data_IF_228535147528
#
_entry.id   IF_228535147528
#
_cell.length_a   1.000
_cell.length_b   1.000
_cell.length_c   1.000
_cell.angle_alpha   90.00
_cell.angle_beta   90.00
_cell.angle_gamma   90.00
#
_symmetry.space_group_name_H-M   'P 1'
#
loop_
_entity.id
_entity.type
_entity.pdbx_description
1 polymer ?
#
# COMPACT_ATOMS: atom_id res chain seq x y z
N UNK A 1 8.78 20.97 27.24
CA UNK A 1 7.28 20.73 28.16
C UNK A 1 6.29 21.22 26.92
N UNK A 2 5.68 20.71 26.36
CA UNK A 2 4.99 20.00 25.26
C UNK A 2 3.28 20.26 26.11
N UNK A 3 2.92 21.18 26.79
CA UNK A 3 1.18 20.40 27.06
C UNK A 3 0.44 21.62 26.08
N UNK A 4 -0.20 20.48 25.46
CA UNK A 4 -1.91 20.69 24.83
C UNK A 4 -2.03 20.55 23.79
N UNK A 5 -0.94 19.28 22.68
CA UNK A 5 -1.76 19.29 21.37
C UNK A 5 -2.42 18.08 21.25
N UNK A 6 -2.26 16.83 21.65
CA UNK A 6 -3.15 16.03 21.40
C UNK A 6 -4.24 16.16 22.43
N UNK A 7 -5.36 16.34 21.55
CA UNK A 7 -6.90 16.55 21.90
C UNK A 7 -7.08 14.58 21.51
N UNK A 8 -6.87 13.88 23.00
CA UNK A 8 -7.44 12.82 23.24
C UNK A 8 -8.71 12.57 21.74
N UNK A 9 -8.47 11.54 21.03
CA UNK A 9 -9.44 10.92 19.82
C UNK A 9 -10.20 10.12 20.85
N UNK A 10 -11.48 10.30 20.40
CA UNK A 10 -12.46 8.98 21.04
C UNK A 10 -11.99 8.05 20.34
N UNK A 11 -11.64 6.94 20.51
CA UNK A 11 -11.68 5.39 20.67
C UNK A 11 -12.97 5.37 19.17
N UNK A 12 -12.81 5.03 17.66
CA UNK A 12 -13.99 4.36 16.86
C UNK A 12 -14.14 3.34 17.14
N UNK A 13 -15.48 3.03 17.13
CA UNK A 13 -16.32 1.66 16.54
C UNK A 13 -17.01 1.54 15.31
N UNK A 14 -16.84 0.16 14.83
CA UNK A 14 -17.00 -0.28 13.59
C UNK A 14 -18.05 -1.22 13.96
N UNK A 15 -19.17 -1.27 12.77
CA UNK A 15 -19.85 -2.55 12.88
C UNK A 15 -18.99 -4.08 12.57
N UNK A 16 -19.01 -5.01 12.88
CA UNK A 16 -19.13 -6.13 11.74
C UNK A 16 -19.56 -6.87 11.44
N UNK A 17 -21.41 -6.17 11.85
CA UNK A 17 -22.41 -6.84 11.11
C UNK A 17 -23.54 -7.45 12.02
N UNK A 18 -24.20 -7.88 12.04
CA UNK A 18 -25.22 -8.88 12.56
C UNK A 18 -24.98 -10.05 13.56
N UNK A 19 -24.79 -10.49 15.01
CA UNK A 19 -24.33 -11.71 15.16
C UNK A 19 -23.56 -11.53 16.49
N UNK A 20 -23.32 -12.52 17.17
CA UNK A 20 -22.13 -12.75 18.36
C UNK A 20 -20.92 -12.19 18.01
N UNK A 21 -19.82 -11.89 18.58
CA UNK A 21 -18.64 -11.32 18.35
C UNK A 21 -17.67 -12.67 18.03
N UNK A 22 -17.00 -13.41 17.03
CA UNK A 22 -15.64 -14.24 17.51
C UNK A 22 -14.28 -12.97 16.66
N UNK A 23 -13.50 -13.84 17.23
CA UNK A 23 -12.04 -13.29 16.92
C UNK A 23 -11.39 -14.28 15.63
N UNK A 24 -10.74 -13.86 14.99
CA UNK A 24 -10.01 -14.51 13.90
C UNK A 24 -10.03 -15.99 13.82
N UNK A 25 -9.93 -16.88 14.79
CA UNK A 25 -9.51 -17.80 14.99
C UNK A 25 -10.97 -19.37 15.10
N UNK A 26 -11.89 -18.39 15.83
CA UNK A 26 -12.78 -19.61 15.42
C UNK A 26 -13.72 -18.67 16.57
N UNK A 27 -13.21 -18.28 17.43
CA UNK A 27 -13.94 -18.04 19.19
C UNK A 27 -14.49 -17.03 19.55
N UNK A 28 -15.25 -17.43 20.88
CA UNK A 28 -16.22 -16.42 21.19
C UNK A 28 -15.33 -15.71 22.52
N UNK A 29 -15.96 -14.45 23.06
CA UNK A 29 -15.43 -13.79 23.94
C UNK A 29 -15.48 -14.61 24.85
N UNK A 30 -14.69 -14.81 26.10
CA UNK A 30 -14.60 -15.17 27.38
C UNK A 30 -15.34 -14.40 28.77
N UNK A 31 -14.65 -13.24 28.01
CA UNK A 31 -14.86 -11.83 29.27
C UNK A 31 -15.42 -10.92 28.72
N UNK A 32 -17.05 -11.21 28.89
CA UNK A 32 -18.17 -10.25 28.76
C UNK A 32 -18.90 -9.11 29.85
N UNK A 33 -18.82 -7.98 30.33
CA UNK A 33 -19.28 -7.91 31.20
C UNK A 33 -20.82 -7.35 30.72
N UNK A 34 -22.04 -7.68 30.88
CA UNK A 34 -23.36 -7.60 30.09
C UNK A 34 -23.52 -6.15 31.16
N UNK A 35 -24.31 -5.36 30.51
CA UNK A 35 -25.15 -3.68 31.24
C UNK A 35 -26.47 -3.94 30.39
N UNK A 36 -27.83 -3.36 31.16
CA UNK A 36 -28.48 -3.60 30.73
C UNK A 36 -29.32 -2.04 30.65
N UNK A 37 -30.36 -1.87 29.83
CA UNK A 37 -30.73 -0.11 29.60
C UNK A 37 -30.21 0.26 28.79
N UNK A 38 -29.70 -0.22 27.63
CA UNK A 38 -29.07 0.87 26.51
C UNK A 38 -29.51 1.31 25.51
N UNK A 39 -29.25 2.78 25.32
CA UNK A 39 -30.07 2.93 23.99
C UNK A 39 -29.65 2.23 22.91
N UNK A 40 -30.38 1.64 21.97
CA UNK A 40 -29.98 1.09 20.38
C UNK A 40 -30.25 1.70 19.66
N UNK A 41 -29.43 2.27 18.23
CA UNK A 41 -29.59 3.10 17.30
C UNK A 41 -30.22 2.48 16.45
N UNK A 42 -30.34 3.15 15.30
CA UNK A 42 -31.38 2.34 14.34
C UNK A 42 -30.02 1.44 13.94
N UNK A 43 -28.77 2.05 14.00
CA UNK A 43 -27.76 1.19 12.95
C UNK A 43 -26.98 -0.11 13.78
N UNK A 44 -27.68 0.09 14.82
CA UNK A 44 -27.35 -0.81 16.30
C UNK A 44 -26.40 -0.86 17.03
N UNK A 45 -25.92 0.49 16.77
CA UNK A 45 -24.88 1.52 17.96
C UNK A 45 -25.45 1.78 18.99
N UNK A 46 -24.56 1.90 20.10
CA UNK A 46 -24.81 2.43 21.62
C UNK A 46 -23.98 3.44 22.26
N UNK A 47 -24.66 4.55 22.35
CA UNK A 47 -23.38 5.69 22.67
C UNK A 47 -23.16 5.28 24.34
N UNK A 48 -24.08 4.36 25.07
CA UNK A 48 -23.47 4.04 26.63
C UNK A 48 -23.10 3.08 26.65
N UNK A 49 -23.30 2.04 25.49
CA UNK A 49 -21.98 0.74 25.34
C UNK A 49 -20.36 1.41 24.98
N UNK A 50 -20.79 2.62 23.84
CA UNK A 50 -19.25 3.01 23.78
C UNK A 50 -18.30 3.88 24.86
N UNK A 51 -19.10 4.48 25.13
CA UNK A 51 -18.64 4.93 26.95
C UNK A 51 -18.14 4.69 27.69
N UNK A 52 -18.65 3.18 28.18
CA UNK A 52 -18.72 2.53 28.62
C UNK A 52 -17.34 1.44 28.38
N UNK A 53 -17.66 1.19 27.02
CA UNK A 53 -16.42 0.44 26.69
C UNK A 53 -14.68 1.23 26.55
N UNK A 54 -15.06 2.56 25.93
CA UNK A 54 -13.97 3.46 25.97
C UNK A 54 -13.31 4.07 27.55
N UNK A 55 -14.17 3.75 28.77
CA UNK A 55 -13.62 3.90 29.90
C UNK A 55 -13.35 2.71 30.38
N UNK A 56 -13.08 2.16 29.72
CA UNK A 56 -12.52 0.38 30.01
C UNK A 56 -11.48 0.24 29.38
N UNK A 57 -9.94 0.21 30.09
CA UNK A 57 -9.24 0.19 29.65
C UNK A 57 -8.79 -0.74 28.60
N UNK A 58 -9.30 -2.45 29.25
CA UNK A 58 -9.23 -3.48 28.61
C UNK A 58 -10.23 -3.60 27.33
N UNK A 59 -11.01 -2.55 27.30
CA UNK A 59 -12.28 -3.02 26.11
C UNK A 59 -11.61 -3.30 24.93
N UNK A 60 -12.24 -3.96 24.26
CA UNK A 60 -11.80 -4.61 22.82
C UNK A 60 -12.59 -3.96 21.71
N UNK A 61 -13.98 -4.15 22.25
CA UNK A 61 -15.14 -4.12 21.39
C UNK A 61 -16.61 -3.85 22.07
N UNK A 62 -17.71 -3.99 21.52
CA UNK A 62 -19.14 -4.44 22.65
C UNK A 62 -19.86 -5.09 21.83
N UNK A 63 -21.10 -5.87 22.13
CA UNK A 63 -22.12 -6.47 21.27
C UNK A 63 -23.26 -5.49 22.18
N UNK A 64 -24.16 -5.11 20.81
CA UNK A 64 -25.72 -4.47 21.75
C UNK A 64 -26.38 -6.08 21.33
N UNK A 65 -27.42 -6.27 21.98
CA UNK A 65 -28.85 -7.04 21.86
C UNK A 65 -29.95 -6.29 22.06
N UNK A 66 -30.61 -5.96 20.83
CA UNK A 66 -32.37 -5.17 21.14
C UNK A 66 -32.81 -6.48 21.50
N UNK A 67 -34.10 -6.08 22.35
CA UNK A 67 -35.27 -6.22 23.16
C UNK A 67 -36.22 -5.59 21.72
N UNK A 68 -36.95 -6.21 21.30
CA UNK A 68 -38.13 -6.49 20.16
C UNK A 68 -38.98 -5.11 20.74
N UNK A 69 -38.88 -4.55 21.56
CA UNK A 69 -39.84 -3.63 22.16
C UNK A 69 -39.68 -2.27 22.01
N UNK A 70 -39.42 -1.23 20.72
CA UNK A 70 -39.56 -0.23 20.63
C UNK A 70 -39.97 -0.06 19.28
N UNK A 71 -41.27 -0.50 18.74
CA UNK A 71 -41.76 -0.07 17.55
C UNK A 71 -42.20 1.73 17.22
N UNK A 72 -42.50 2.27 18.38
CA UNK A 72 -43.36 3.71 18.23
C UNK A 72 -42.39 4.87 18.67
N UNK A 73 -41.19 4.48 19.16
CA UNK A 73 -40.37 5.74 19.36
C UNK A 73 -38.81 5.89 18.46
N UNK A 74 -38.81 5.15 17.78
CA UNK A 74 -37.42 4.66 16.76
C UNK A 74 -36.17 4.41 17.46
N UNK A 75 -36.24 4.26 18.81
CA UNK A 75 -35.17 3.53 19.78
C UNK A 75 -35.66 2.60 20.41
N UNK A 76 -34.36 1.79 20.17
CA UNK A 76 -34.96 0.41 21.07
C UNK A 76 -33.88 0.24 22.05
N UNK A 77 -34.93 -0.55 23.26
CA UNK A 77 -33.59 -0.50 24.39
C UNK A 77 -33.29 -2.37 24.31
N UNK A 78 -31.82 -2.08 25.32
CA UNK A 78 -31.29 -3.74 24.49
C UNK A 78 -30.25 -3.56 25.94
N UNK A 79 -29.28 -4.62 25.91
CA UNK A 79 -28.15 -5.06 26.46
C UNK A 79 -27.05 -4.53 25.65
N UNK A 80 -25.99 -4.21 26.34
CA UNK A 80 -24.63 -3.89 26.20
C UNK A 80 -23.81 -5.34 26.51
N UNK A 81 -23.18 -6.06 26.00
CA UNK A 81 -21.71 -6.66 26.00
C UNK A 81 -20.44 -6.38 26.01
N UNK A 82 -20.20 -5.71 26.70
CA UNK A 82 -18.52 -5.07 26.73
C UNK A 82 -17.65 -6.10 26.97
N UNK A 83 -16.66 -6.05 25.86
CA UNK A 83 -15.94 -7.43 25.48
C UNK A 83 -14.56 -6.52 26.58
N UNK A 84 -14.06 -7.18 27.70
CA UNK A 84 -13.33 -6.92 28.40
C UNK A 84 -11.63 -7.68 28.67
N UNK A 85 -11.41 -8.82 27.58
CA UNK A 85 -10.68 -9.62 27.04
C UNK A 85 -9.42 -8.54 26.56
N UNK A 86 -8.51 -8.52 26.80
CA UNK A 86 -7.76 -7.72 26.31
C UNK A 86 -7.06 -8.72 24.90
N UNK A 87 -6.96 -10.02 25.01
CA UNK A 87 -6.45 -10.67 24.23
C UNK A 87 -7.40 -10.81 23.12
N UNK A 88 -8.88 -10.61 23.15
CA UNK A 88 -10.13 -10.76 22.31
C UNK A 88 -10.08 -10.04 21.65
N UNK A 89 -9.38 -9.85 20.09
CA UNK A 89 -9.90 -8.73 19.37
C UNK A 89 -11.03 -9.25 18.94
N UNK A 90 -12.50 -8.80 18.00
CA UNK A 90 -13.39 -9.12 17.42
C UNK A 90 -13.32 -8.52 15.89
N UNK A 91 -13.40 -9.78 15.17
CA UNK A 91 -13.09 -9.47 13.79
C UNK A 91 -14.04 -9.80 12.75
N UNK A 92 -14.89 -10.59 13.31
CA UNK A 92 -15.78 -11.17 12.90
C UNK A 92 -17.38 -11.42 13.44
N UNK A 93 -18.32 -12.20 13.14
CA UNK A 93 -19.73 -12.53 13.57
C UNK A 93 -20.15 -13.92 13.18
N UNK A 94 -20.95 -14.03 14.19
CA UNK A 94 -21.23 -15.64 14.08
C UNK A 94 -22.64 -15.63 12.85
N UNK A 95 -23.27 -14.67 12.39
CA UNK A 95 -24.32 -14.72 11.91
C UNK A 95 -25.52 -15.43 12.56
N UNK A 96 -25.80 -15.62 13.83
CA UNK A 96 -26.72 -16.70 14.25
C UNK A 96 -27.70 -15.95 15.16
N UNK A 97 -27.33 -14.61 15.59
CA UNK A 97 -28.00 -13.91 16.68
C UNK A 97 -28.22 -12.62 15.76
N UNK A 98 -29.79 -12.26 15.27
CA UNK A 98 -30.10 -11.54 14.43
C UNK A 98 -30.42 -10.04 14.70
N UNK A 99 -30.70 -10.51 16.10
CA UNK A 99 -31.09 -9.03 17.01
C UNK A 99 -29.99 -9.05 17.88
N UNK A 100 -28.91 -9.25 17.81
CA UNK A 100 -27.17 -8.70 18.34
C UNK A 100 -26.60 -8.08 17.01
N UNK A 101 -25.54 -6.92 17.31
CA UNK A 101 -24.56 -6.54 16.56
C UNK A 101 -23.50 -6.62 16.87
N UNK A 102 -22.38 -7.31 16.95
CA UNK A 102 -21.16 -6.56 17.22
C UNK A 102 -20.41 -5.75 16.72
N UNK A 103 -19.61 -4.79 17.82
CA UNK A 103 -18.50 -3.72 17.18
C UNK A 103 -17.21 -3.85 18.00
N UNK A 104 -16.61 -3.65 17.09
CA UNK A 104 -15.32 -3.38 17.56
C UNK A 104 -14.57 -1.97 17.66
N UNK A 105 -13.23 -1.78 18.71
CA UNK A 105 -12.65 -0.88 19.11
C UNK A 105 -11.75 -0.89 18.81
N UNK A 106 -11.80 0.59 17.65
CA UNK A 106 -9.92 0.99 16.91
C UNK A 106 -9.64 1.92 18.29
N UNK A 107 -8.12 1.96 18.41
CA UNK A 107 -7.47 2.63 19.14
C UNK A 107 -6.50 3.10 17.99
N UNK A 108 -7.05 5.01 17.92
CA UNK A 108 -5.48 5.30 17.50
C UNK A 108 -4.40 6.23 18.29
N UNK A 109 -3.32 5.54 17.81
CA UNK A 109 -2.86 6.27 19.01
C UNK A 109 -2.14 7.95 18.50
N UNK A 110 -3.27 8.82 17.52
CA UNK A 110 -2.76 9.92 17.07
C UNK A 110 -4.29 10.46 16.77
N UNK A 111 -4.23 11.39 16.94
CA UNK A 111 -5.42 12.92 16.37
C UNK A 111 -4.11 13.63 16.12
N UNK A 112 -3.88 13.85 14.77
CA UNK A 112 -2.79 14.80 14.34
C UNK A 112 -4.13 16.49 13.82
N UNK A 113 -5.23 16.17 13.81
CA UNK A 113 -5.95 17.07 13.76
C UNK A 113 -5.31 18.87 13.51
N UNK A 114 -5.16 18.98 12.42
CA UNK A 114 -4.44 20.50 12.56
C UNK A 114 -3.05 21.01 12.81
N UNK A 115 -2.08 19.18 12.57
CA UNK A 115 -0.80 19.40 12.61
C UNK A 115 -0.40 19.25 10.84
N UNK A 116 -1.00 18.47 10.15
CA UNK A 116 -0.65 18.39 8.77
C UNK A 116 -1.91 19.47 7.96
N UNK A 117 -0.39 20.11 7.77
CA UNK A 117 -0.93 21.24 6.30
C UNK A 117 -0.37 20.16 5.21
N UNK A 118 -1.49 19.72 4.65
CA UNK A 118 -1.34 19.00 3.33
C UNK A 118 -1.49 19.78 2.47
N UNK A 119 -0.29 20.03 1.86
CA UNK A 119 0.57 21.05 1.12
C UNK A 119 -0.55 20.99 0.02
N UNK A 120 -0.88 22.14 -0.40
CA UNK A 120 -1.86 21.99 -1.91
C UNK A 120 -0.83 22.65 -3.35
N UNK A 121 0.58 21.81 -2.98
CA UNK A 121 1.69 21.98 -3.72
C UNK A 121 1.27 21.30 -4.98
N UNK A 122 1.75 21.23 -6.18
CA UNK A 122 1.74 20.33 -6.61
C UNK A 122 3.00 19.27 -7.32
N UNK A 123 2.46 18.35 -7.42
CA UNK A 123 3.87 17.17 -7.66
C UNK A 123 4.97 17.23 -8.77
N UNK A 124 6.09 17.60 -7.73
CA UNK A 124 7.26 18.39 -9.12
C UNK A 124 7.45 17.30 -10.39
N UNK A 125 7.65 17.87 -11.18
CA UNK A 125 7.82 16.70 -12.73
C UNK A 125 9.19 16.65 -12.55
N UNK A 126 9.67 15.27 -11.71
CA UNK A 126 10.92 14.60 -11.61
C UNK A 126 10.35 13.22 -11.48
N UNK A 127 11.41 12.39 -11.89
CA UNK A 127 11.27 11.12 -11.80
C UNK A 127 12.64 10.23 -11.05
N UNK A 128 12.51 9.76 -9.94
CA UNK A 128 13.29 9.40 -9.58
C UNK A 128 13.90 7.51 -9.63
N UNK A 129 14.43 7.51 -9.69
CA UNK A 129 14.89 6.09 -9.25
C UNK A 129 16.41 5.64 -9.36
N UNK A 130 16.23 4.79 -8.16
CA UNK A 130 17.67 4.14 -7.91
C UNK A 130 18.18 2.77 -8.19
N UNK A 131 18.68 2.25 -9.13
CA UNK A 131 19.69 1.35 -9.73
C UNK A 131 20.70 1.04 -8.65
N UNK A 132 21.37 -0.03 -8.46
CA UNK A 132 22.29 -0.55 -7.73
C UNK A 132 23.08 -1.31 -8.73
N UNK A 133 22.84 -1.66 -9.76
CA UNK A 133 23.18 -3.01 -11.00
C UNK A 133 24.29 -2.90 -11.24
N UNK A 134 25.32 -3.57 -10.61
CA UNK A 134 26.55 -4.21 -10.45
C UNK A 134 27.50 -3.19 -11.32
N UNK A 135 28.05 -2.32 -10.98
CA UNK A 135 29.70 -2.08 -11.34
C UNK A 135 30.54 -3.00 -11.01
N UNK A 136 30.52 -4.20 -12.34
CA UNK A 136 31.84 -4.83 -12.17
C UNK A 136 32.94 -3.40 -12.52
N UNK A 137 34.20 -3.50 -12.06
CA UNK A 137 35.10 -2.22 -12.32
C UNK A 137 35.30 -1.76 -13.66
N UNK A 138 34.20 -2.24 -14.26
CA UNK A 138 34.24 -2.10 -15.64
C UNK A 138 33.23 -0.57 -16.11
N UNK A 139 32.38 0.01 -15.07
CA UNK A 139 31.49 1.13 -15.43
C UNK A 139 30.61 0.97 -16.31
N UNK A 140 29.87 -0.37 -16.39
CA UNK A 140 28.50 -1.12 -16.91
C UNK A 140 27.46 -0.44 -16.86
N UNK A 141 26.79 -0.20 -18.59
CA UNK A 141 25.22 0.18 -18.34
C UNK A 141 24.16 -0.15 -17.49
N UNK A 142 23.22 -0.10 -17.26
CA UNK A 142 21.96 -0.93 -16.35
C UNK A 142 21.52 -1.74 -17.79
N UNK A 143 20.74 -2.93 -17.03
CA UNK A 143 20.70 -4.14 -17.90
C UNK A 143 19.60 -3.12 -18.92
N UNK A 144 19.61 -3.73 -20.27
CA UNK A 144 18.75 -3.61 -21.34
C UNK A 144 17.07 -3.12 -21.35
N UNK A 145 16.64 -4.14 -20.10
CA UNK A 145 15.12 -4.38 -19.53
C UNK A 145 15.06 -3.09 -18.85
N UNK A 146 16.00 -2.64 -18.01
CA UNK A 146 15.38 -1.17 -17.10
C UNK A 146 16.22 0.08 -18.03
N UNK A 147 17.18 -0.03 -19.10
CA UNK A 147 17.35 1.03 -19.93
C UNK A 147 16.23 1.09 -20.74
N UNK A 148 15.15 0.22 -21.30
CA UNK A 148 13.86 0.19 -22.14
C UNK A 148 13.17 0.67 -21.39
N UNK A 149 12.34 0.62 -19.99
CA UNK A 149 11.87 1.39 -19.19
C UNK A 149 11.99 2.81 -18.81
N UNK A 150 13.48 3.14 -19.05
CA UNK A 150 13.70 4.68 -18.63
C UNK A 150 13.50 5.07 -20.06
N UNK A 151 13.91 4.42 -20.78
CA UNK A 151 13.31 5.21 -22.41
C UNK A 151 11.96 5.38 -22.87
N UNK A 152 11.48 4.30 -22.02
CA UNK A 152 9.59 4.59 -22.01
C UNK A 152 9.10 5.45 -21.48
N UNK A 153 10.20 5.89 -20.82
CA UNK A 153 9.57 6.95 -19.32
C UNK A 153 9.99 8.12 -20.11
N UNK A 154 10.87 8.57 -20.25
CA UNK A 154 11.37 9.70 -21.45
C UNK A 154 10.50 10.34 -22.50
N UNK A 155 9.92 9.11 -23.28
CA UNK A 155 9.33 9.16 -24.57
C UNK A 155 7.91 9.09 -23.57
N UNK A 156 7.31 8.91 -23.04
CA UNK A 156 6.07 8.99 -22.64
C UNK A 156 5.70 10.59 -21.34
N UNK A 157 6.92 10.74 -21.50
CA UNK A 157 6.89 12.17 -20.15
C UNK A 157 7.82 12.73 -20.56
N UNK A 158 7.94 13.78 -21.85
CA UNK A 158 8.60 14.62 -22.35
C UNK A 158 9.40 15.85 -21.49
N UNK A 159 8.40 16.30 -20.75
CA UNK A 159 8.10 17.55 -19.42
C UNK A 159 8.80 17.05 -18.48
N UNK A 160 9.38 16.07 -17.74
CA UNK A 160 10.02 15.20 -16.31
C UNK A 160 11.13 15.12 -16.66
N UNK A 161 12.08 15.34 -15.85
CA UNK A 161 13.52 15.67 -15.40
C UNK A 161 13.44 13.96 -14.92
N UNK A 162 14.27 13.12 -15.50
CA UNK A 162 14.49 11.90 -15.41
C UNK A 162 16.12 11.01 -14.17
N UNK A 163 16.20 10.90 -12.89
CA UNK A 163 17.34 10.58 -12.75
C UNK A 163 17.29 9.57 -11.77
N UNK A 164 18.45 8.97 -12.57
CA UNK A 164 18.87 7.12 -12.30
C UNK A 164 19.77 7.54 -11.25
N UNK A 165 19.67 7.23 -10.26
CA UNK A 165 20.48 7.22 -9.22
C UNK A 165 21.26 5.62 -8.56
N UNK A 166 22.54 5.91 -8.41
CA UNK A 166 23.85 4.92 -8.19
C UNK A 166 24.30 4.97 -6.64
N UNK A 167 24.59 3.98 -5.93
CA UNK A 167 25.82 4.75 -5.07
C UNK A 167 26.68 5.49 -5.16
N UNK A 168 27.05 6.17 -6.07
CA UNK A 168 28.03 6.76 -6.20
C UNK A 168 27.42 8.27 -6.27
N UNK A 169 26.12 8.02 -6.88
CA UNK A 169 26.12 9.29 -7.74
C UNK A 169 24.65 9.98 -6.27
N UNK A 170 24.29 8.90 -5.43
CA UNK A 170 23.01 9.64 -4.83
C UNK A 170 23.70 10.88 -3.67
N UNK A 171 24.83 10.72 -3.11
CA UNK A 171 25.26 11.99 -2.37
C UNK A 171 25.51 13.02 -3.10
N UNK A 172 24.90 13.55 -3.98
CA UNK A 172 24.34 14.35 -4.68
C UNK A 172 23.24 14.83 -4.60
N UNK A 173 22.49 14.20 -4.06
CA UNK A 173 20.91 14.45 -3.75
C UNK A 173 21.28 14.34 -2.72
N UNK A 174 21.40 13.70 -2.05
CA UNK A 174 21.46 13.25 -0.07
C UNK A 174 22.77 13.28 0.31
N UNK A 175 22.44 14.34 1.52
CA UNK A 175 23.25 14.21 2.62
C UNK A 175 23.65 13.20 3.44
N UNK A 176 24.81 12.65 3.96
CA UNK A 176 24.88 11.91 5.15
C UNK A 176 23.63 12.25 6.21
N UNK A 177 22.92 12.78 6.39
CA UNK A 177 21.73 13.49 7.78
C UNK A 177 20.61 12.94 6.81
N UNK A 178 20.40 12.95 5.48
CA UNK A 178 19.31 12.34 5.01
C UNK A 178 19.49 10.70 5.28
N UNK A 179 20.22 10.33 5.79
CA UNK A 179 20.32 8.75 5.56
C UNK A 179 21.02 8.25 6.95
N UNK A 180 20.29 6.95 7.15
CA UNK A 180 21.01 6.25 8.14
C UNK A 180 22.51 6.07 7.96
N UNK A 181 22.98 6.14 8.97
CA UNK A 181 24.56 5.63 9.32
C UNK A 181 25.02 4.05 8.81
N UNK A 182 24.04 3.73 9.29
CA UNK A 182 24.02 1.75 8.60
C UNK A 182 24.12 2.06 7.21
N UNK A 183 23.59 2.97 5.98
CA UNK A 183 22.68 3.12 5.19
C UNK A 183 24.20 1.83 3.94
N UNK A 184 24.98 2.47 4.29
CA UNK A 184 25.97 1.69 2.85
C UNK A 184 25.86 -0.11 3.12
N UNK A 185 25.42 -0.34 4.46
CA UNK A 185 25.74 -1.67 4.93
C UNK A 185 24.31 -2.45 4.74
N UNK A 186 23.35 -1.75 4.01
CA UNK A 186 22.10 -2.28 3.84
C UNK A 186 22.25 -3.21 3.11
N UNK A 187 20.98 -4.37 2.70
CA UNK A 187 21.22 -4.35 1.45
C UNK A 187 20.20 -3.68 0.58
N UNK A 188 20.37 -3.65 -0.76
CA UNK A 188 20.05 -2.99 -2.23
C UNK A 188 18.39 -2.93 -1.98
N UNK A 189 17.67 -3.56 -1.34
CA UNK A 189 16.16 -2.83 -1.33
C UNK A 189 16.22 -2.41 -0.32
N UNK A 190 16.45 -2.24 0.78
CA UNK A 190 16.48 -1.17 2.04
C UNK A 190 17.17 0.10 0.95
N UNK A 191 18.29 0.01 1.05
CA UNK A 191 18.76 1.13 0.39
C UNK A 191 17.94 2.11 -0.85
N UNK A 192 17.45 1.28 -1.27
CA UNK A 192 16.35 2.30 -2.11
C UNK A 192 14.90 2.59 -1.57
N UNK A 193 14.50 1.79 -0.74
CA UNK A 193 13.68 1.84 0.09
C UNK A 193 13.80 3.63 0.54
N UNK A 194 15.19 3.46 1.59
CA UNK A 194 15.43 4.45 2.10
C UNK A 194 15.57 5.86 1.10
N UNK A 195 16.79 6.00 -0.06
CA UNK A 195 16.39 6.72 -0.60
C UNK A 195 15.25 7.21 -1.37
N UNK A 196 14.13 6.06 -1.53
CA UNK A 196 13.13 6.45 -2.29
C UNK A 196 12.65 7.34 -1.27
N UNK A 197 12.40 7.29 0.01
CA UNK A 197 11.62 8.04 0.78
C UNK A 197 12.01 9.46 1.09
N UNK A 198 13.33 9.49 1.16
CA UNK A 198 14.52 10.38 1.24
C UNK A 198 14.25 11.78 0.20
N UNK A 199 14.46 11.05 -1.03
CA UNK A 199 14.31 11.97 -1.96
C UNK A 199 12.61 12.63 -2.26
N UNK A 200 11.82 11.66 -2.17
CA UNK A 200 10.39 12.56 -2.42
C UNK A 200 9.91 13.66 -0.89
N UNK A 201 10.64 13.13 0.09
CA UNK A 201 11.01 14.43 1.43
C UNK A 201 10.98 15.20 1.04
N UNK A 202 12.59 15.23 0.53
CA UNK A 202 13.19 16.73 0.63
C UNK A 202 12.81 17.15 -0.91
N UNK A 203 12.74 16.49 -2.01
CA UNK A 203 12.76 16.95 -3.62
C UNK A 203 11.09 16.63 -3.93
N UNK A 204 10.39 16.52 -3.40
CA UNK A 204 9.06 15.67 -3.91
C UNK A 204 9.34 14.69 -5.34
N UNK A 205 8.26 14.87 -6.32
CA UNK A 205 8.28 14.35 -7.74
C UNK A 205 7.58 13.08 -7.36
N UNK A 206 8.14 11.36 -8.29
CA UNK A 206 7.29 10.36 -8.21
C UNK A 206 9.13 9.87 -8.55
N UNK A 207 8.60 8.74 -7.31
CA UNK A 207 9.25 7.75 -7.40
C UNK A 207 8.89 6.24 -8.68
N UNK A 208 9.75 5.78 -9.25
CA UNK A 208 9.75 4.37 -10.16
C UNK A 208 10.69 3.52 -9.80
N UNK A 209 10.06 2.05 -9.75
CA UNK A 209 10.83 1.16 -9.72
C UNK A 209 11.98 0.82 -10.84
N UNK A 210 13.27 1.20 -11.39
CA UNK A 210 14.09 0.38 -12.39
C UNK A 210 13.03 0.04 -13.53
N UNK A 211 12.40 -1.40 -13.01
CA UNK A 211 11.64 -2.21 -13.87
C UNK A 211 10.41 -1.86 -14.18
N UNK A 212 9.95 -1.41 -13.89
CA UNK A 212 8.17 -0.82 -14.34
C UNK A 212 8.08 -0.05 -15.58
N UNK A 213 7.89 -1.12 -16.81
CA UNK A 213 7.30 -0.48 -17.63
C UNK A 213 5.81 0.11 -17.72
N UNK A 214 5.92 1.58 -18.55
CA UNK A 214 4.95 2.18 -18.68
C UNK A 214 4.30 2.27 -19.54
N UNK A 215 3.36 2.01 -19.96
CA UNK A 215 1.92 1.97 -21.16
C UNK A 215 1.22 3.26 -21.15
N UNK A 216 1.78 3.91 -20.66
CA UNK A 216 0.45 5.62 -20.31
C UNK A 216 2.08 6.56 -20.04
N UNK A 217 1.61 7.87 -20.13
CA UNK A 217 2.23 9.04 -19.45
C UNK A 217 1.82 9.06 -17.85
N UNK A 218 2.51 9.44 -17.20
CA UNK A 218 2.07 9.47 -16.15
C UNK A 218 1.47 10.77 -15.79
N UNK A 219 0.92 11.30 -16.76
CA UNK A 219 0.03 12.77 -16.67
C UNK A 219 -1.34 11.69 -17.15
N UNK A 220 -1.64 10.89 -17.50
CA UNK A 220 -2.79 10.15 -17.70
C UNK A 220 -3.79 9.67 -16.84
N UNK A 221 -2.85 9.33 -15.57
CA UNK A 221 -2.91 8.84 -14.23
C UNK A 221 -2.87 9.41 -12.91
N UNK A 222 -1.87 10.58 -13.34
CA UNK A 222 -1.67 11.46 -12.16
C UNK A 222 -2.27 13.05 -12.79
N UNK A 223 -2.97 13.22 -11.85
CA UNK A 223 -3.98 15.27 -11.66
C UNK A 223 -2.53 16.09 -11.05
N UNK A 224 -1.75 16.16 -12.26
CA UNK A 224 -1.07 17.39 -12.15
C UNK A 224 -0.59 18.59 -11.49
N UNK A 225 -2.30 19.05 -11.79
CA UNK A 225 -2.61 20.23 -11.16
C UNK A 225 -3.33 19.96 -9.33
N UNK A 226 -3.21 19.02 -9.00
CA UNK A 226 -4.16 18.33 -7.96
C UNK A 226 -2.77 18.01 -6.76
N UNK A 227 -3.63 18.74 -5.72
CA UNK A 227 -2.40 17.98 -4.21
C UNK A 227 -2.52 16.83 -4.36
N UNK A 228 -3.35 15.97 -5.33
CA UNK A 228 -3.77 14.46 -5.15
C UNK A 228 -2.56 13.43 -4.63
N UNK A 229 -2.75 12.33 -4.34
CA UNK A 229 -1.75 11.88 -4.22
C UNK A 229 -2.00 10.30 -4.81
N UNK A 230 -0.90 9.78 -5.75
CA UNK A 230 -1.83 8.67 -6.32
C UNK A 230 -1.02 7.16 -5.64
N UNK A 231 -1.58 6.64 -5.26
CA UNK A 231 -0.78 5.21 -4.72
C UNK A 231 -1.85 3.92 -5.70
N UNK A 232 -1.00 3.07 -5.81
CA UNK A 232 -1.34 1.62 -7.00
C UNK A 232 -1.43 0.69 -5.88
N UNK A 233 -2.15 -0.11 -6.20
CA UNK A 233 -2.76 -1.50 -4.92
C UNK A 233 -2.75 -2.68 -5.95
N UNK A 234 -1.93 -3.60 -6.08
CA UNK A 234 -2.39 -4.69 -6.21
C UNK A 234 -3.02 -5.50 -5.56
N UNK A 235 -3.96 -6.18 -6.37
CA UNK A 235 -4.92 -7.13 -5.80
C UNK A 235 -4.22 -8.38 -5.45
N UNK A 236 -5.08 -8.69 -3.85
CA UNK A 236 -5.05 -9.55 -3.13
C UNK A 236 -5.29 -10.67 -3.54
N UNK A 237 -5.72 -10.92 -4.06
CA UNK A 237 -6.08 -12.78 -4.55
C UNK A 237 -6.14 -13.59 -3.70
N UNK A 238 -7.58 -14.23 -3.08
CA UNK A 238 -8.10 -14.78 -1.92
C UNK A 238 -8.22 -13.76 -0.36
N UNK A 239 -8.60 -12.67 -0.47
CA UNK A 239 -8.89 -11.75 0.75
C UNK A 239 -10.29 -12.26 0.55
N UNK A 240 -11.07 -13.39 1.50
CA UNK A 240 -12.21 -13.66 1.99
C UNK A 240 -13.64 -12.52 1.74
N UNK A 241 -14.17 -12.53 0.27
CA UNK A 241 -15.02 -11.23 0.29
C UNK A 241 -16.36 -10.55 1.70
N UNK A 242 -16.23 -11.96 2.53
CA UNK A 242 -16.77 -11.68 3.86
C UNK A 242 -15.60 -10.88 4.95
N UNK A 243 -14.81 -11.01 4.55
CA UNK A 243 -13.40 -10.23 5.55
C UNK A 243 -13.24 -8.85 5.28
N UNK A 244 -13.50 -8.72 3.53
CA UNK A 244 -13.73 -7.36 3.07
C UNK A 244 -14.58 -6.87 3.30
N UNK A 245 -15.93 -6.94 3.44
CA UNK A 245 -17.04 -6.61 3.86
C UNK A 245 -17.52 -5.92 5.26
N UNK A 246 -16.73 -6.19 5.52
CA UNK A 246 -16.79 -6.37 7.52
C UNK A 246 -15.90 -5.41 8.28
N UNK A 247 -14.31 -5.88 7.91
CA UNK A 247 -12.78 -4.80 8.32
C UNK A 247 -13.07 -3.95 6.85
N UNK A 248 -12.99 -2.66 7.29
CA UNK A 248 -12.61 -2.09 5.99
C UNK A 248 -10.94 -1.71 6.09
N UNK A 249 -10.65 -2.28 6.95
CA UNK A 249 -8.75 -1.99 6.80
C UNK A 249 -8.29 -3.28 6.03
N UNK A 250 -8.82 -4.19 6.07
CA UNK A 250 -8.85 -5.91 5.48
C UNK A 250 -9.41 -5.52 3.78
N UNK A 251 -8.90 -4.48 3.23
CA UNK A 251 -9.19 -3.99 2.20
C UNK A 251 -8.04 -3.74 1.25
N UNK A 252 -8.29 -3.97 -0.23
CA UNK A 252 -7.14 -3.57 -1.13
C UNK A 252 -6.32 -2.37 -1.08
N UNK A 253 -7.13 -1.40 -0.84
CA UNK A 253 -6.40 0.21 -0.23
C UNK A 253 -5.24 0.19 0.92
N UNK A 254 -5.46 -0.44 2.06
CA UNK A 254 -4.02 -0.68 3.05
C UNK A 254 -3.25 -1.08 2.57
N UNK A 255 -2.86 -1.61 1.02
CA UNK A 255 -1.39 -2.62 0.77
C UNK A 255 -1.16 -2.06 -0.63
N UNK A 256 -0.86 -0.87 -0.31
CA UNK A 256 -0.34 0.06 -1.45
C UNK A 256 0.97 -0.75 -1.90
N UNK A 257 0.94 -0.66 -2.89
CA UNK A 257 2.27 -1.17 -3.61
C UNK A 257 3.10 -0.02 -3.26
N UNK A 258 4.64 -0.30 -3.35
CA UNK A 258 6.01 0.32 -3.14
C UNK A 258 6.72 0.86 -3.88
N UNK A 259 6.26 0.42 -5.72
CA UNK A 259 7.27 0.32 -6.53
C UNK A 259 6.68 1.93 -7.21
N UNK A 260 5.57 2.54 -7.06
CA UNK A 260 5.48 4.14 -7.13
C UNK A 260 4.88 4.78 -5.65
N UNK A 261 5.40 5.47 -6.02
CA UNK A 261 5.16 6.75 -4.92
C UNK A 261 5.10 8.38 -5.65
N UNK A 262 4.50 9.04 -5.58
CA UNK A 262 4.08 10.17 -6.18
C UNK A 262 3.41 11.43 -4.89
N UNK A 263 4.54 12.30 -4.32
CA UNK A 263 4.10 13.50 -3.49
C UNK A 263 4.84 14.66 -3.79
N UNK A 264 4.32 16.00 -3.16
CA UNK A 264 5.02 17.35 -3.26
C UNK A 264 6.21 16.74 -2.27
N UNK A 265 7.11 17.89 -1.68
CA UNK A 265 8.12 18.14 -0.80
C UNK A 265 7.51 18.50 0.24
N UNK A 266 7.92 17.42 1.51
CA UNK A 266 8.27 17.60 2.98
C UNK A 266 6.10 16.96 2.88
N UNK A 267 5.90 16.26 2.29
CA UNK A 267 4.35 15.22 2.27
C UNK A 267 4.60 14.73 4.13
N UNK A 268 3.09 14.98 4.40
CA UNK A 268 3.04 13.86 5.85
C UNK A 268 2.76 12.99 6.19
N UNK A 269 2.30 12.31 5.00
CA UNK A 269 2.68 10.60 4.56
C UNK A 269 3.97 9.96 4.43
N UNK A 270 4.43 10.63 3.40
CA UNK A 270 5.70 10.03 3.33
C UNK A 270 6.74 10.49 4.30
N UNK A 271 6.63 11.75 5.32
CA UNK A 271 7.53 11.69 6.49
C UNK A 271 7.13 10.57 7.64
N UNK A 272 6.09 10.62 8.02
CA UNK A 272 5.57 9.49 9.04
C UNK A 272 5.86 8.27 7.98
N UNK A 273 5.68 7.65 7.10
CA UNK A 273 6.23 6.31 7.02
C UNK A 273 8.13 6.13 6.68
N UNK A 274 8.62 7.19 6.46
CA UNK A 274 10.13 6.97 6.98
C UNK A 274 10.33 7.24 7.66
N UNK A 275 9.38 8.17 8.88
CA UNK A 275 9.77 7.80 10.21
C UNK A 275 10.10 6.76 11.55
N UNK A 276 8.87 5.44 10.64
CA UNK A 276 8.58 4.25 10.76
C UNK A 276 9.20 3.43 10.31
N UNK A 277 10.01 3.41 9.17
CA UNK A 277 10.72 2.54 8.12
C UNK A 277 12.50 3.10 8.78
N UNK A 278 12.53 3.93 9.45
CA UNK A 278 13.63 4.31 10.14
C UNK A 278 13.79 3.58 11.29
N UNK A 279 12.72 3.32 12.23
CA UNK A 279 12.66 2.63 13.45
C UNK A 279 12.52 1.00 13.08
N UNK A 280 12.11 0.68 11.51
CA UNK A 280 12.48 -0.97 11.66
C UNK A 280 13.86 -1.04 10.94
N UNK A 281 14.51 -0.38 10.25
CA UNK A 281 15.73 -0.52 10.87
C UNK A 281 16.84 -0.44 11.63
N UNK A 282 15.99 0.52 12.31
CA UNK A 282 17.04 0.63 13.70
C UNK A 282 16.60 -0.58 14.33
N UNK A 283 15.55 -1.46 14.58
CA UNK A 283 15.06 -2.34 15.19
C UNK A 283 15.97 -3.98 14.63
N UNK A 284 16.32 -3.74 13.24
CA UNK A 284 17.06 -4.69 12.59
C UNK A 284 16.51 -5.50 11.94
N UNK A 285 15.03 -4.90 11.25
CA UNK A 285 14.51 -5.00 10.40
C UNK A 285 14.91 -5.87 9.37
N UNK A 286 16.25 -5.73 8.60
CA UNK A 286 16.87 -6.34 7.49
C UNK A 286 17.62 -7.35 7.55
N UNK A 287 18.21 -7.40 8.44
CA UNK A 287 19.08 -8.90 9.30
C UNK A 287 18.45 -9.91 9.18
N UNK A 288 17.46 -10.04 9.09
CA UNK A 288 16.42 -11.60 9.68
C UNK A 288 15.54 -11.71 8.26
N UNK A 289 16.29 -13.07 7.35
CA UNK A 289 15.11 -13.32 6.20
C UNK A 289 13.93 -13.81 6.90
N UNK A 290 13.61 -14.01 7.93
CA UNK A 290 12.80 -14.50 9.22
C UNK A 290 12.26 -13.88 10.49
N UNK A 291 12.46 -12.74 11.05
CA UNK A 291 12.13 -12.20 11.78
C UNK A 291 10.09 -12.21 11.15
N UNK A 292 9.16 -12.20 11.84
CA UNK A 292 8.06 -11.76 11.63
C UNK A 292 7.98 -10.29 12.00
N UNK A 293 7.24 -9.72 11.31
CA UNK A 293 7.00 -8.17 11.65
C UNK A 293 6.71 -8.07 12.89
N UNK A 294 6.12 -9.16 13.69
CA UNK A 294 5.52 -9.59 15.46
C UNK A 294 7.02 -9.37 16.25
N UNK A 295 8.01 -9.55 15.57
CA UNK A 295 9.52 -9.61 16.78
C UNK A 295 9.59 -8.27 16.77
N UNK A 296 9.64 -7.39 15.97
CA UNK A 296 10.06 -5.96 15.98
C UNK A 296 9.49 -5.13 17.31
N UNK A 297 8.39 -5.58 17.64
CA UNK A 297 7.88 -4.73 18.77
C UNK A 297 6.58 -3.88 17.86
N UNK A 298 7.06 -3.24 17.01
CA UNK A 298 6.61 -2.04 16.21
C UNK A 298 5.31 -1.90 15.90
N UNK A 299 4.48 -3.27 15.81
CA UNK A 299 3.29 -3.56 15.60
C UNK A 299 2.33 -4.04 16.33
N UNK A 300 1.00 -3.74 16.63
CA UNK A 300 0.52 -4.04 17.66
C UNK A 300 -0.32 -5.63 16.98
N UNK A 301 -1.49 -6.13 17.65
CA UNK A 301 -1.55 -7.63 17.44
C UNK A 301 -2.93 -7.57 16.50
N UNK A 302 -3.91 -6.50 15.87
CA UNK A 302 -4.39 -6.31 14.89
C UNK A 302 -3.75 -5.91 13.74
N UNK A 303 -2.78 -4.70 13.85
CA UNK A 303 -2.06 -4.43 12.61
C UNK A 303 -1.35 -5.76 12.24
N UNK A 304 -0.60 -6.44 13.02
CA UNK A 304 -0.25 -8.32 12.24
C UNK A 304 -1.41 -8.82 11.48
N UNK A 305 -2.34 -8.99 12.38
CA UNK A 305 -3.37 -9.76 12.01
C UNK A 305 -3.91 -9.17 10.37
N UNK A 306 -3.94 -7.91 10.62
CA UNK A 306 -4.86 -7.63 9.16
C UNK A 306 -3.54 -7.42 8.21
N UNK A 307 -2.32 -7.24 8.37
CA UNK A 307 -1.13 -7.64 7.26
C UNK A 307 -0.82 -8.77 6.59
N UNK A 308 -1.05 -10.01 7.83
CA UNK A 308 -0.86 -10.97 7.97
C UNK A 308 -2.45 -11.40 6.24
N UNK A 309 -3.05 -11.05 6.50
CA UNK A 309 -4.43 -11.27 5.64
C UNK A 309 -4.10 -10.66 4.42
N UNK A 310 -3.56 -9.34 4.45
CA UNK A 310 -3.08 -8.47 3.00
C UNK A 310 -2.19 -9.14 2.68
N UNK A 311 -1.30 -10.02 3.15
CA UNK A 311 0.25 -10.41 2.95
C UNK A 311 1.17 -9.46 2.63
N UNK A 312 1.03 -8.67 3.43
CA UNK A 312 1.64 -7.71 3.78
C UNK A 312 3.36 -8.32 3.86
N UNK A 313 4.29 -8.12 3.33
CA UNK A 313 5.69 -8.57 3.35
C UNK A 313 7.01 -8.04 4.05
N UNK A 314 6.70 -6.75 2.75
CA UNK A 314 7.85 -5.59 3.00
C UNK A 314 7.95 -4.66 3.83
N UNK A 315 8.93 -4.17 4.35
CA UNK A 315 8.85 -3.26 6.17
C UNK A 315 8.14 -1.80 5.28
N UNK A 316 8.74 -1.46 4.27
CA UNK A 316 8.00 -0.14 3.86
C UNK A 316 6.31 0.09 3.90
N UNK A 317 5.83 -1.40 3.11
CA UNK A 317 4.36 -1.48 3.14
C UNK A 317 3.75 -1.49 4.54
N UNK A 318 4.46 -2.38 5.37
CA UNK A 318 3.85 -2.82 6.82
C UNK A 318 4.06 -1.05 7.58
N UNK A 319 5.05 -0.26 6.91
CA UNK A 319 4.81 1.41 7.69
C UNK A 319 3.85 2.09 6.96
N UNK A 320 4.09 2.07 5.69
CA UNK A 320 2.63 2.99 5.33
C UNK A 320 1.25 1.94 5.97
N UNK A 321 0.95 0.92 6.17
CA UNK A 321 -0.12 1.06 6.82
C UNK A 321 -0.42 1.26 7.88
N UNK A 322 0.66 0.89 8.88
CA UNK A 322 0.73 1.81 10.23
C UNK A 322 0.51 3.28 9.97
N UNK A 323 1.13 4.11 8.93
CA UNK A 323 1.01 5.20 8.96
C UNK A 323 -0.37 5.74 8.93
N UNK A 324 -1.16 5.02 8.49
CA UNK A 324 -2.81 5.41 7.74
C UNK A 324 -3.10 4.68 9.48
N UNK A 325 -3.23 3.57 9.58
CA UNK A 325 -4.39 2.99 10.58
C UNK A 325 -3.50 3.93 11.98
N UNK A 326 -2.66 4.17 12.76
CA UNK A 326 -2.66 4.63 13.76
C UNK A 326 -3.07 6.33 14.31
N UNK A 327 -3.01 6.92 13.02
CA UNK A 327 -3.39 8.68 12.56
C UNK A 327 -4.50 8.51 12.46
N UNK A 328 -5.74 9.04 13.12
CA UNK A 328 -7.33 9.13 12.38
C UNK A 328 -7.38 10.48 11.20
N UNK A 329 -6.17 11.02 11.36
CA UNK A 329 -6.08 12.28 10.48
C UNK A 329 -5.37 12.21 9.03
N UNK A 330 -4.73 10.97 9.26
CA UNK A 330 -4.66 10.16 7.89
C UNK A 330 -5.06 9.36 7.48
N UNK A 331 -5.59 8.58 8.05
CA UNK A 331 -7.01 7.52 7.55
C UNK A 331 -7.67 8.39 7.01
N UNK A 332 -8.23 9.75 7.54
CA UNK A 332 -9.25 10.16 6.79
C UNK A 332 -8.72 10.75 5.73
N UNK A 333 -7.43 11.14 5.34
CA UNK A 333 -6.88 11.97 3.97
C UNK A 333 -6.64 10.79 3.69
N UNK A 334 -6.44 9.72 3.79
CA UNK A 334 -6.14 8.44 3.04
C UNK A 334 -7.61 7.97 2.49
N UNK A 335 -8.63 7.85 3.16
CA UNK A 335 -9.93 7.66 2.45
C UNK A 335 -11.00 8.51 1.61
N UNK A 336 -10.23 10.40 1.41
CA UNK A 336 -10.65 11.24 1.18
C UNK A 336 -10.42 11.35 -0.31
N UNK A 337 -11.50 12.30 -1.41
CA UNK A 337 -10.90 12.47 -2.62
C UNK A 337 -9.58 12.96 -2.57
N UNK A 338 -8.72 12.65 -1.80
CA UNK A 338 -7.49 13.49 -2.12
C UNK A 338 -6.38 12.67 -2.51
N UNK A 339 -6.77 11.45 -2.09
CA UNK A 339 -5.92 10.68 -2.95
C UNK A 339 -6.67 9.54 -3.89
N UNK A 340 -6.20 9.16 -5.14
CA UNK A 340 -6.48 8.51 -6.29
C UNK A 340 -5.74 7.16 -5.82
N UNK A 341 -6.81 5.99 -5.52
CA UNK A 341 -6.47 5.03 -5.51
C UNK A 341 -6.52 4.46 -6.88
N UNK A 342 -5.51 3.60 -7.59
CA UNK A 342 -5.76 2.96 -8.90
C UNK A 342 -5.34 1.80 -8.66
N UNK A 343 -6.35 0.95 -8.71
CA UNK A 343 -6.41 -0.69 -9.25
C UNK A 343 -6.26 -0.77 -10.43
N UNK A 344 -4.95 -1.51 -11.07
CA UNK A 344 -4.63 -1.57 -12.45
C UNK A 344 -5.64 -2.63 -13.04
N UNK A 345 -6.84 -2.13 -13.88
CA UNK A 345 -7.85 -2.63 -14.31
C UNK A 345 -7.48 -4.15 -15.38
N UNK A 346 -8.39 -4.64 -15.05
CA UNK A 346 -8.60 -6.05 -15.88
C UNK A 346 -8.62 -7.40 -15.02
N UNK A 347 -9.31 -8.50 -15.75
CA UNK A 347 -9.05 -9.69 -15.32
C UNK A 347 -7.69 -9.92 -15.78
N UNK A 348 -6.07 -9.22 -15.89
CA UNK A 348 -5.03 -9.18 -16.05
C UNK A 348 -3.99 -8.40 -15.60
N UNK A 349 -4.58 -7.87 -14.36
CA UNK A 349 -3.53 -6.42 -13.49
C UNK A 349 -2.17 -7.25 -12.94
N UNK A 350 -1.15 -6.66 -11.98
CA UNK A 350 -0.56 -7.90 -11.57
C UNK A 350 -0.36 -8.92 -11.09
N UNK A 351 -1.67 -8.94 -9.99
CA UNK A 351 -2.16 -10.49 -9.80
C UNK A 351 -1.97 -11.39 -10.93
N UNK A 352 -2.73 -11.14 -12.11
CA UNK A 352 -2.67 -12.33 -13.20
C UNK A 352 -1.11 -12.49 -13.71
N UNK A 353 -0.79 -11.19 -14.01
CA UNK A 353 0.82 -12.00 -14.57
C UNK A 353 1.35 -12.03 -13.54
N UNK A 354 1.00 -12.43 -12.13
CA UNK A 354 2.26 -13.07 -11.52
C UNK A 354 1.77 -14.59 -11.00
N UNK A 355 0.30 -14.95 -11.49
CA UNK A 355 -0.51 -16.12 -11.26
C UNK A 355 -0.03 -16.59 -12.41
N UNK A 356 0.61 -16.04 -13.94
CA UNK A 356 0.53 -17.18 -15.18
C UNK A 356 2.30 -16.46 -15.67
N UNK A 357 3.09 -16.26 -14.61
CA UNK A 357 4.19 -15.49 -15.38
C UNK A 357 4.70 -16.31 -16.12
N UNK A 358 5.08 -17.62 -15.91
CA UNK A 358 6.08 -18.46 -17.17
C UNK A 358 5.57 -18.23 -18.32
N UNK A 359 4.02 -18.32 -18.66
CA UNK A 359 2.93 -18.72 -19.74
C UNK A 359 2.98 -17.14 -20.50
N UNK A 360 3.16 -16.31 -19.53
CA UNK A 360 2.89 -14.85 -20.47
C UNK A 360 4.48 -14.83 -20.51
N UNK A 361 5.55 -15.07 -19.93
CA UNK A 361 6.85 -14.46 -20.23
C UNK A 361 7.52 -15.17 -21.59
N UNK A 362 6.52 -16.47 -22.11
CA UNK A 362 6.71 -17.15 -23.02
C UNK A 362 6.22 -16.46 -24.21
N UNK A 363 4.70 -16.28 -23.90
CA UNK A 363 3.81 -15.33 -24.76
C UNK A 363 4.55 -14.46 -25.62
N UNK A 364 4.99 -13.16 -24.45
CA UNK A 364 5.67 -12.24 -24.70
C UNK A 364 6.99 -12.09 -25.15
N UNK A 365 7.69 -12.98 -24.89
CA UNK A 365 8.80 -13.20 -25.82
C UNK A 365 9.20 -13.51 -27.00
N UNK A 366 8.30 -15.06 -27.15
CA UNK A 366 8.30 -15.98 -28.14
C UNK A 366 7.48 -16.28 -28.89
N UNK A 367 6.45 -15.98 -28.57
CA UNK A 367 5.13 -16.14 -29.27
C UNK A 367 4.33 -14.97 -29.87
N UNK A 368 3.72 -14.67 -31.06
CA UNK A 368 2.41 -13.80 -30.96
C UNK A 368 1.23 -13.56 -31.00
N UNK A 369 1.22 -12.78 -30.07
CA UNK A 369 -0.38 -13.05 -29.65
C UNK A 369 -1.00 -11.39 -29.07
N UNK A 370 -1.81 -11.38 -30.84
CA UNK A 370 -2.81 -9.81 -30.59
C UNK A 370 -3.50 -9.74 -29.26
N UNK A 371 -3.80 -10.50 -28.83
CA UNK A 371 -5.11 -10.19 -27.72
C UNK A 371 -3.88 -9.78 -26.89
N UNK A 372 -3.16 -10.69 -26.45
CA UNK A 372 -2.40 -10.47 -25.11
C UNK A 372 -1.96 -8.91 -25.20
N UNK A 373 -1.61 -8.57 -26.76
CA UNK A 373 -0.90 -7.15 -26.62
C UNK A 373 -1.97 -5.63 -26.67
N UNK A 374 -3.17 -6.61 -27.01
CA UNK A 374 -4.20 -5.47 -26.58
C UNK A 374 -4.69 -5.62 -25.14
N UNK A 375 -4.86 -6.70 -24.50
CA UNK A 375 -4.36 -6.43 -23.21
C UNK A 375 -3.32 -5.48 -21.96
N UNK A 376 -2.58 -5.83 -22.46
CA UNK A 376 -1.19 -5.11 -21.90
C UNK A 376 -1.57 -3.41 -22.42
N UNK A 377 -2.13 -3.35 -23.20
CA UNK A 377 -2.14 -1.83 -23.68
C UNK A 377 -3.30 -0.94 -23.40
N UNK A 378 -4.13 -1.71 -22.71
CA UNK A 378 -5.85 -1.51 -22.61
C UNK A 378 -5.34 -0.17 -21.82
N UNK A 379 -6.91 0.97 -22.20
CA UNK A 379 -7.10 2.21 -21.45
C UNK A 379 -6.78 1.90 -19.82
N UNK A 380 -7.06 0.86 -19.18
CA UNK A 380 -6.70 0.69 -17.71
C UNK A 380 -5.70 0.33 -17.09
N UNK A 381 -5.06 0.22 -17.79
CA UNK A 381 -3.05 -0.42 -17.50
C UNK A 381 -2.27 0.67 -17.60
N UNK A 382 -1.70 1.23 -16.90
CA UNK A 382 -0.59 2.05 -16.65
C UNK A 382 0.96 1.97 -17.08
N UNK A 383 0.88 0.93 -15.61
CA UNK A 383 2.43 0.13 -16.18
C UNK A 383 2.24 -1.26 -15.83
N UNK A 384 3.16 -2.01 -16.46
CA UNK A 384 3.49 -3.05 -15.74
C UNK A 384 4.64 -3.34 -14.52
N UNK A 385 4.43 -3.75 -14.06
CA UNK A 385 5.76 -4.79 -13.35
C UNK A 385 6.18 -5.85 -12.76
N UNK A 386 6.74 -6.58 -13.14
CA UNK A 386 6.94 -7.55 -12.79
C UNK A 386 7.25 -8.09 -11.60
N UNK A 387 6.69 -9.68 -11.12
CA UNK A 387 7.69 -9.55 -10.09
C UNK A 387 9.12 -10.22 -9.52
N UNK A 388 9.90 -9.91 -8.60
CA UNK A 388 10.88 -10.13 -8.33
C UNK A 388 11.96 -11.05 -9.22
N UNK A 389 11.23 -12.21 -9.13
CA UNK A 389 11.84 -13.50 -9.74
C UNK A 389 11.97 -13.41 -11.13
N UNK A 390 10.47 -12.78 -11.72
CA UNK A 390 10.94 -12.38 -13.48
C UNK A 390 11.72 -11.47 -13.81
N UNK A 391 11.95 -10.20 -12.80
CA UNK A 391 12.84 -9.09 -13.15
C UNK A 391 14.21 -9.63 -13.20
N UNK A 392 14.20 -10.25 -12.25
CA UNK A 392 15.90 -11.25 -12.28
C UNK A 392 16.28 -12.00 -13.68
N UNK A 393 15.12 -12.42 -14.12
CA UNK A 393 15.09 -13.50 -15.29
C UNK A 393 15.05 -12.57 -16.39
N UNK A 394 14.15 -11.49 -16.13
CA UNK A 394 14.37 -10.99 -17.65
C UNK A 394 15.66 -10.00 -17.60
N UNK A 395 15.88 -9.41 -16.35
CA UNK A 395 17.27 -8.92 -16.42
C UNK A 395 18.64 -9.02 -17.15
N UNK A 396 18.82 -10.46 -16.59
CA UNK A 396 19.96 -11.57 -16.56
C UNK A 396 19.63 -12.09 -18.00
N UNK A 397 18.54 -12.41 -18.98
CA UNK A 397 18.87 -13.44 -19.84
C UNK A 397 17.67 -12.63 -20.71
N UNK A 398 17.25 -11.28 -21.02
CA UNK A 398 16.49 -10.82 -22.40
C UNK A 398 17.56 -9.75 -22.85
N UNK A 399 18.36 -10.25 -24.19
CA UNK A 399 19.35 -9.23 -24.41
C UNK A 399 18.47 -7.85 -25.09
N UNK A 400 19.19 -7.09 -25.71
CA UNK A 400 18.66 -6.00 -25.83
C UNK A 400 17.81 -5.84 -27.91
N UNK A 401 18.36 -6.76 -28.41
CA UNK A 401 17.71 -7.11 -29.72
C UNK A 401 16.42 -7.67 -29.24
N UNK A 402 16.50 -8.67 -28.34
CA UNK A 402 14.90 -9.74 -28.27
C UNK A 402 13.74 -8.22 -27.41
N UNK A 403 14.28 -7.51 -27.10
CA UNK A 403 13.65 -6.54 -26.47
C UNK A 403 13.17 -5.46 -27.40
N UNK A 404 13.70 -4.59 -28.82
CA UNK A 404 13.53 -3.89 -29.24
C UNK A 404 13.51 -4.02 -31.05
N UNK A 405 13.86 -6.06 -31.15
CA UNK A 405 13.97 -5.61 -32.37
C UNK A 405 13.40 -7.39 -33.15
N UNK A 406 13.27 -8.23 -32.06
CA UNK A 406 11.83 -9.04 -32.38
C UNK A 406 10.48 -8.89 -33.32
N UNK A 407 10.38 -9.98 -33.66
CA UNK A 407 8.52 -10.30 -34.07
C UNK A 407 7.67 -11.21 -32.93
N UNK A 408 7.45 -10.55 -31.79
CA UNK A 408 6.68 -11.25 -30.78
C UNK A 408 5.61 -10.11 -30.42
N UNK A 409 5.16 -10.80 -29.26
CA UNK A 409 3.93 -10.09 -28.57
C UNK A 409 4.14 -9.09 -27.91
N UNK A 410 5.59 -9.08 -27.46
CA UNK A 410 6.34 -7.55 -26.84
C UNK A 410 6.31 -6.45 -27.80
N UNK A 411 6.67 -6.61 -28.86
CA UNK A 411 6.73 -5.80 -30.10
C UNK A 411 5.92 -5.19 -30.59
N UNK A 412 4.62 -5.82 -30.14
CA UNK A 412 2.98 -5.14 -30.46
C UNK A 412 2.73 -3.94 -29.64
N UNK A 413 3.11 -4.66 -28.38
CA UNK A 413 3.05 -3.62 -27.34
C UNK A 413 3.79 -2.30 -27.53
N UNK A 414 5.01 -2.28 -27.68
CA UNK A 414 5.82 -1.44 -28.28
C UNK A 414 5.27 -0.37 -29.23
N UNK A 415 4.86 -1.09 -30.79
CA UNK A 415 4.09 -0.74 -31.14
C UNK A 415 2.55 0.03 -30.69
N UNK A 416 2.00 -0.68 -30.00
CA UNK A 416 0.88 -0.04 -29.87
C UNK A 416 0.75 1.56 -28.79
N UNK A 417 2.10 1.33 -28.09
CA UNK A 417 2.57 2.60 -27.49
C UNK A 417 2.85 3.42 -27.92
N UNK A 418 3.52 3.24 -29.46
CA UNK A 418 4.56 4.12 -29.78
C UNK A 418 5.80 4.38 -29.66
N UNK A 419 6.63 2.90 -28.99
CA UNK A 419 7.86 3.10 -28.52
C UNK A 419 9.20 2.49 -29.93
N UNK A 420 8.19 1.37 -30.33
CA UNK A 420 8.71 0.45 -31.61
C UNK A 420 10.59 1.17 -32.16
N UNK A 421 10.41 2.39 -32.55
CA UNK A 421 11.16 2.97 -32.38
C UNK A 421 12.33 3.51 -31.76
N UNK A 422 12.24 3.47 -30.86
CA UNK A 422 12.35 4.34 -29.66
C UNK A 422 14.31 3.44 -28.96
N UNK A 423 14.33 1.98 -29.73
CA UNK A 423 15.11 0.77 -29.29
C UNK A 423 16.90 1.59 -30.09
N UNK A 424 17.58 0.66 -30.23
CA UNK A 424 18.78 0.65 -31.25
C UNK A 424 18.41 0.54 -32.53
N UNK A 425 19.41 0.94 -33.49
CA UNK A 425 18.88 0.48 -34.87
C UNK A 425 18.44 -1.13 -35.15
N UNK A 426 17.23 -1.80 -35.32
CA UNK A 426 17.57 -2.99 -35.54
C UNK A 426 17.90 -3.12 -36.66
N UNK A 427 18.82 -4.62 -37.26
CA UNK A 427 18.88 -4.97 -38.15
C UNK A 427 18.21 -5.16 -39.18
N UNK A 428 18.08 -4.51 -40.49
CA UNK A 428 17.31 -5.27 -41.47
C UNK A 428 17.27 -6.66 -41.46
N UNK A 429 16.54 -7.86 -40.85
CA UNK A 429 16.33 -9.22 -41.20
C UNK A 429 17.02 -9.85 -39.84
N UNK A 430 16.16 -10.38 -39.02
CA UNK A 430 16.32 -11.29 -38.67
C UNK A 430 15.39 -11.94 -38.01
#
# INVERSE_FOLDING_TARGET
RSIGLWSNVPDQFFALGDGGCLNLKGERPVSVLVVGDATILQDGSSPECEQRCRSNGRCTGYMTHDTESAVWTGKKTGTCGILTDPNFQPTYIDRKALNTKCFWKHVYDRATSGLYTWQEAPIPSVIWTYWRGVADDSGAKPPAFVDMCIKGWQFLNPGYNIHVLTPETVSKWLSPSDLPETFKDLPVQHQSEIVRLALLLKYGGVWLDPTVFLTRSLTSFMERASSSRTFFHTEVTEIPQELQARNKRVGILFKPDDWFLASPPRDPFINRTQSCYRAFIDAGGYEVKQRGLADLGMFDQQQLEDMFVLGVKSGLTACMFKTVDEDLTMESWWLSGKVHHIYQAGPFGGAWLQRHQDRVLDTLWHQRNAGVAAVLTYDGVYALHFPEAVEQDVEASVPADVLWCGHNTWHMVLRKIGLEGRGPQCSAGR
#
